data_IF_247789342179
#
_entry.id   IF_247789342179
#
_cell.length_a   1.000
_cell.length_b   1.000
_cell.length_c   1.000
_cell.angle_alpha   90.00
_cell.angle_beta   90.00
_cell.angle_gamma   90.00
#
_symmetry.space_group_name_H-M   'P 1'
#
loop_
_entity.id
_entity.type
_entity.pdbx_description
1 polymer ?
#
# COMPACT_ATOMS: atom_id res chain seq x y z
N UNK A 1 4.53 -6.74 10.57
CA UNK A 1 4.81 -7.92 9.76
C UNK A 1 6.33 -8.20 9.22
N UNK A 2 6.43 -9.71 9.59
CA UNK A 2 7.97 -10.27 9.45
C UNK A 2 8.16 -10.42 7.94
N UNK A 3 9.58 -10.03 7.38
CA UNK A 3 10.16 -10.28 6.24
C UNK A 3 9.48 -11.92 5.29
N UNK A 4 9.29 -12.36 6.59
CA UNK A 4 9.47 -13.91 5.62
C UNK A 4 7.99 -13.77 5.01
N UNK A 5 6.80 -13.07 6.10
CA UNK A 5 5.17 -12.96 5.44
C UNK A 5 5.19 -11.90 4.37
N UNK A 6 6.12 -10.55 4.64
CA UNK A 6 5.91 -10.35 3.35
C UNK A 6 6.41 -10.85 2.08
N UNK A 7 7.10 -11.88 1.70
CA UNK A 7 8.07 -12.24 0.84
C UNK A 7 6.61 -12.98 0.75
N UNK A 8 6.62 -13.84 1.50
CA UNK A 8 5.49 -15.30 0.98
C UNK A 8 4.34 -14.31 0.12
N UNK A 9 4.16 -12.99 0.74
CA UNK A 9 2.77 -12.70 -0.06
C UNK A 9 3.09 -11.82 -1.42
N UNK A 10 3.98 -11.18 -1.34
CA UNK A 10 4.55 -11.18 -2.86
C UNK A 10 4.78 -12.42 -3.74
N UNK A 11 5.76 -13.02 -3.13
CA UNK A 11 5.44 -14.78 -3.83
C UNK A 11 3.88 -15.23 -4.30
N UNK A 12 3.49 -15.24 -3.67
CA UNK A 12 1.91 -15.50 -3.71
C UNK A 12 1.13 -14.65 -4.83
N UNK A 13 1.07 -13.27 -4.43
CA UNK A 13 0.61 -12.60 -5.94
C UNK A 13 1.39 -13.00 -7.28
N UNK A 14 2.45 -12.87 -7.10
CA UNK A 14 3.63 -13.03 -8.54
C UNK A 14 3.16 -14.74 -9.01
N UNK A 15 2.99 -15.37 -8.10
CA UNK A 15 2.73 -16.65 -8.72
C UNK A 15 1.29 -16.69 -9.00
N UNK A 16 0.42 -16.12 -8.82
CA UNK A 16 -1.06 -16.39 -8.73
C UNK A 16 -1.63 -17.62 -7.78
N UNK A 17 -1.13 -17.88 -6.14
CA UNK A 17 -1.14 -18.69 -5.71
C UNK A 17 -1.67 -17.92 -4.35
N UNK A 18 -2.99 -18.62 -4.20
CA UNK A 18 -3.06 -17.98 -2.89
C UNK A 18 -2.79 -17.85 -1.67
N UNK A 19 -2.25 -16.89 -0.80
CA UNK A 19 -1.05 -16.81 0.37
C UNK A 19 -2.12 -17.91 1.28
N UNK A 20 -2.68 -18.30 1.61
CA UNK A 20 -3.30 -19.26 2.12
C UNK A 20 -3.62 -20.88 1.85
N UNK A 21 -3.41 -20.97 0.94
CA UNK A 21 -3.24 -22.43 0.39
C UNK A 21 -1.43 -22.88 0.21
N UNK A 22 -0.50 -21.64 0.08
CA UNK A 22 0.31 -22.37 0.48
C UNK A 22 0.66 -22.54 1.62
N UNK A 23 0.51 -21.43 2.96
CA UNK A 23 1.01 -21.79 4.27
C UNK A 23 -0.14 -23.11 4.71
N UNK A 24 -0.91 -23.69 3.79
CA UNK A 24 -1.57 -24.97 4.32
C UNK A 24 -1.01 -25.94 3.57
N UNK A 25 0.47 -25.98 2.90
CA UNK A 25 0.48 -26.52 1.96
C UNK A 25 -0.70 -27.71 1.11
N UNK A 26 -1.98 -26.82 0.49
CA UNK A 26 -2.69 -26.83 -0.42
C UNK A 26 -2.11 -26.95 -1.51
N UNK A 27 -1.75 -27.13 -1.82
CA UNK A 27 -0.32 -27.05 -3.68
C UNK A 27 -0.44 -28.16 -4.22
N UNK A 28 -0.91 -28.14 -5.48
CA UNK A 28 -0.57 -28.99 -6.20
C UNK A 28 1.46 -29.04 -6.75
N UNK A 29 1.75 -29.98 -7.24
CA UNK A 29 3.05 -29.92 -7.73
C UNK A 29 3.42 -29.16 -9.11
N UNK A 30 2.73 -28.82 -9.81
CA UNK A 30 2.87 -27.81 -10.66
C UNK A 30 3.02 -26.25 -10.36
N UNK A 31 2.09 -26.04 -9.16
CA UNK A 31 1.98 -24.88 -8.51
C UNK A 31 2.82 -24.51 -7.57
N UNK A 32 3.74 -25.60 -6.82
CA UNK A 32 5.01 -25.55 -6.26
C UNK A 32 6.11 -25.40 -7.07
N UNK A 33 6.44 -26.17 -8.40
CA UNK A 33 7.21 -25.78 -9.36
C UNK A 33 7.28 -24.41 -9.64
N UNK A 34 5.90 -24.06 -9.89
CA UNK A 34 5.52 -22.07 -10.45
C UNK A 34 6.34 -21.48 -9.59
N UNK A 35 5.52 -21.77 -7.73
CA UNK A 35 6.05 -20.69 -6.72
C UNK A 35 7.51 -20.76 -6.55
N UNK A 36 8.09 -22.04 -6.66
CA UNK A 36 9.46 -21.68 -6.36
C UNK A 36 10.48 -21.21 -7.77
N UNK A 37 10.30 -21.38 -8.62
CA UNK A 37 10.52 -20.44 -9.77
C UNK A 37 10.51 -19.13 -9.62
N UNK A 38 9.25 -18.61 -9.10
CA UNK A 38 8.85 -17.05 -8.66
C UNK A 38 9.88 -17.01 -7.40
N UNK A 39 10.10 -17.88 -6.51
CA UNK A 39 11.10 -17.23 -5.50
C UNK A 39 12.42 -17.16 -6.02
N UNK A 40 12.87 -18.25 -6.85
CA UNK A 40 14.80 -17.78 -7.51
C UNK A 40 14.52 -16.50 -7.99
N UNK A 41 13.45 -16.23 -9.13
CA UNK A 41 13.38 -14.74 -9.62
C UNK A 41 13.55 -13.79 -8.63
N UNK A 42 12.59 -13.59 -7.78
CA UNK A 42 12.43 -12.91 -6.33
C UNK A 42 13.92 -12.49 -5.86
N UNK A 43 14.72 -13.58 -5.52
CA UNK A 43 16.29 -13.44 -5.24
C UNK A 43 16.93 -12.69 -5.73
N UNK A 44 16.79 -12.32 -7.35
CA UNK A 44 17.47 -11.74 -8.19
C UNK A 44 17.69 -9.95 -7.82
N UNK A 45 15.77 -10.15 -7.77
CA UNK A 45 15.54 -8.47 -7.09
C UNK A 45 16.38 -7.61 -6.33
N UNK A 46 16.45 -6.65 -6.50
CA UNK A 46 17.20 -5.82 -5.23
C UNK A 46 16.22 -4.73 -4.22
N UNK A 47 15.86 -6.00 -3.93
CA UNK A 47 14.83 -5.69 -2.68
C UNK A 47 15.54 -5.47 -0.89
N UNK A 48 15.23 -4.73 -0.12
CA UNK A 48 15.86 -4.82 1.11
C UNK A 48 14.67 -4.51 2.15
N UNK A 49 14.77 -5.37 3.16
CA UNK A 49 13.57 -5.45 4.34
C UNK A 49 14.38 -5.15 5.16
N UNK A 50 13.90 -3.66 6.33
CA UNK A 50 14.41 -3.30 7.42
C UNK A 50 13.19 -4.18 8.77
N UNK A 51 13.26 -5.05 9.13
CA UNK A 51 12.20 -6.02 10.17
C UNK A 51 12.13 -5.17 11.56
N UNK A 52 12.85 -3.66 12.14
CA UNK A 52 13.25 -3.36 13.22
C UNK A 52 11.44 -2.67 12.88
N UNK A 53 10.89 -2.91 14.66
CA UNK A 53 9.27 -1.99 15.09
C UNK A 53 9.36 -0.90 14.95
N UNK A 54 10.09 -0.20 15.82
CA UNK A 54 9.96 1.44 15.88
C UNK A 54 10.93 1.87 15.98
N UNK A 55 11.50 2.80 14.58
CA UNK A 55 12.78 3.00 14.61
C UNK A 55 12.45 4.45 14.36
N UNK A 56 13.57 5.55 15.29
CA UNK A 56 13.71 6.76 15.08
C UNK A 56 13.94 7.29 13.51
N UNK A 57 13.69 8.42 13.62
CA UNK A 57 13.68 8.64 12.20
C UNK A 57 14.78 9.13 11.19
N UNK A 58 15.78 9.52 12.51
CA UNK A 58 17.27 9.76 12.05
C UNK A 58 18.21 8.49 12.15
N UNK A 59 17.30 7.38 12.82
CA UNK A 59 18.49 5.83 12.57
C UNK A 59 17.88 5.54 11.18
N UNK A 60 16.24 5.49 11.11
CA UNK A 60 16.00 4.89 9.47
C UNK A 60 16.85 6.32 8.55
N UNK A 61 16.86 7.32 8.62
CA UNK A 61 18.09 8.16 7.41
C UNK A 61 19.40 7.82 7.63
N UNK A 62 19.75 7.07 8.78
CA UNK A 62 21.02 6.70 8.64
C UNK A 62 21.86 5.67 7.95
N UNK A 63 20.19 4.49 8.27
CA UNK A 63 20.29 3.26 7.72
C UNK A 63 20.85 3.72 6.06
N UNK A 64 19.39 4.32 5.52
CA UNK A 64 19.18 4.60 4.02
C UNK A 64 20.16 4.77 3.58
N UNK A 65 21.34 5.94 4.38
CA UNK A 65 21.87 6.43 3.56
C UNK A 65 23.05 5.96 3.25
N UNK A 66 23.48 4.87 4.81
CA UNK A 66 24.58 3.73 4.37
C UNK A 66 24.15 2.99 3.30
N UNK A 67 23.09 2.28 3.07
CA UNK A 67 22.47 1.61 2.51
C UNK A 67 22.96 1.85 0.88
N UNK A 68 21.91 3.17 0.74
CA UNK A 68 22.47 3.64 -0.92
C UNK A 68 24.17 3.79 -0.97
N UNK A 69 25.17 4.61 -0.40
CA UNK A 69 26.16 4.11 -0.28
C UNK A 69 27.04 3.13 -0.32
N UNK A 70 26.56 2.13 -0.03
CA UNK A 70 26.96 0.55 0.19
C UNK A 70 26.97 -0.33 -1.51
N UNK A 71 25.58 0.43 -1.54
CA UNK A 71 25.10 -0.23 -3.22
C UNK A 71 26.08 0.32 -4.71
N UNK A 72 25.58 2.08 -3.74
CA UNK A 72 27.04 2.41 -5.10
C UNK A 72 28.17 2.16 -5.25
N UNK A 73 29.02 1.88 -4.01
CA UNK A 73 30.37 1.50 -4.28
C UNK A 73 30.71 -0.23 -3.96
N UNK A 74 29.37 -1.16 -3.76
CA UNK A 74 29.89 -2.60 -4.33
C UNK A 74 29.39 -2.66 -5.10
N UNK A 75 27.98 -2.60 -5.54
CA UNK A 75 27.09 -3.24 -6.49
C UNK A 75 27.22 -2.00 -7.88
N UNK A 76 27.42 -1.22 -7.72
CA UNK A 76 27.54 -0.44 -9.08
C UNK A 76 25.53 0.01 -9.23
N UNK A 77 24.97 0.00 -8.22
CA UNK A 77 23.79 -0.24 -7.91
C UNK A 77 22.82 1.14 -7.49
N UNK A 78 22.05 1.73 -7.58
CA UNK A 78 21.56 2.82 -6.84
C UNK A 78 20.09 2.84 -6.12
N UNK A 79 19.73 3.49 -4.84
CA UNK A 79 18.84 3.50 -4.46
C UNK A 79 17.59 3.99 -4.89
N UNK A 80 16.74 3.54 -5.65
CA UNK A 80 15.85 4.39 -6.31
C UNK A 80 14.23 4.33 -5.37
N UNK A 81 13.85 3.36 -4.47
CA UNK A 81 12.56 3.73 -3.65
C UNK A 81 13.00 3.40 -2.47
N UNK A 82 12.35 4.25 -1.13
CA UNK A 82 11.88 3.90 -0.39
C UNK A 82 10.53 3.86 0.64
N UNK A 83 10.10 2.59 0.70
CA UNK A 83 8.97 2.44 1.64
C UNK A 83 9.21 2.28 2.87
N UNK A 84 7.96 3.02 3.56
CA UNK A 84 7.79 3.06 5.27
C UNK A 84 6.32 2.50 5.30
N UNK A 85 6.13 1.24 6.22
CA UNK A 85 5.22 0.65 6.70
C UNK A 85 5.03 0.50 7.94
N UNK A 86 3.95 1.46 8.90
CA UNK A 86 3.92 2.85 8.64
C UNK A 86 4.22 3.87 9.39
N UNK A 87 4.23 5.48 9.64
CA UNK A 87 4.83 6.57 9.34
C UNK A 87 4.58 6.75 11.15
N UNK A 88 3.33 6.29 11.62
CA UNK A 88 2.73 5.89 12.80
C UNK A 88 3.31 4.86 14.23
N UNK A 89 4.68 4.05 13.28
CA UNK A 89 5.29 3.01 14.04
C UNK A 89 6.69 3.78 14.02
N UNK A 90 7.23 4.84 13.33
CA UNK A 90 8.07 5.44 13.74
C UNK A 90 8.19 6.61 14.40
N UNK A 91 9.58 6.82 15.30
CA UNK A 91 9.68 7.01 16.95
C UNK A 91 10.75 8.82 16.21
N UNK A 92 10.05 9.43 16.97
CA UNK A 92 10.94 10.70 17.27
C UNK A 92 12.48 10.70 17.57
N UNK A 93 13.49 11.37 17.37
CA UNK A 93 14.91 10.78 17.82
C UNK A 93 14.94 11.53 18.67
N UNK A 94 14.60 12.92 19.92
CA UNK A 94 14.75 13.62 20.99
C UNK A 94 13.62 12.95 21.81
N UNK A 95 12.50 12.59 21.91
CA UNK A 95 11.44 12.36 22.86
C UNK A 95 10.77 13.30 23.69
N UNK A 96 11.51 14.26 22.62
CA UNK A 96 10.85 15.95 23.12
C UNK A 96 9.19 16.11 22.99
N UNK A 97 8.37 14.90 22.88
CA UNK A 97 7.12 15.37 21.82
C UNK A 97 6.18 14.69 22.81
N UNK A 98 6.42 13.08 23.61
CA UNK A 98 5.68 12.84 24.46
C UNK A 98 3.94 12.63 24.79
N UNK A 99 3.77 13.95 24.91
CA UNK A 99 2.93 14.87 24.68
C UNK A 99 1.91 15.36 23.53
N UNK A 100 2.40 15.41 22.56
CA UNK A 100 1.82 15.82 21.57
C UNK A 100 2.03 14.87 20.21
N UNK A 101 1.17 13.83 19.62
CA UNK A 101 1.33 13.12 18.84
C UNK A 101 1.27 13.89 17.37
N UNK A 102 1.14 14.64 17.35
CA UNK A 102 0.42 15.77 16.18
C UNK A 102 2.06 16.49 15.99
N UNK A 103 3.30 16.94 16.55
CA UNK A 103 4.29 16.97 16.63
C UNK A 103 5.50 16.00 16.34
N UNK A 104 5.19 14.66 16.99
CA UNK A 104 5.69 13.25 16.44
C UNK A 104 5.89 13.20 15.20
N UNK A 105 4.31 13.18 14.28
CA UNK A 105 4.40 12.74 12.86
C UNK A 105 4.89 14.04 12.07
N UNK A 106 4.73 15.61 12.54
CA UNK A 106 5.73 16.15 11.68
C UNK A 106 7.03 16.10 11.88
N UNK A 107 7.69 16.13 12.65
CA UNK A 107 9.08 15.49 13.06
C UNK A 107 9.19 14.60 12.14
N UNK A 108 8.72 13.49 12.12
CA UNK A 108 8.81 12.41 11.29
C UNK A 108 8.24 12.64 9.33
N UNK A 109 7.74 13.11 8.91
CA UNK A 109 7.13 13.70 8.03
C UNK A 109 8.12 14.79 6.64
N UNK A 110 8.78 15.53 8.18
CA UNK A 110 10.03 16.38 7.44
C UNK A 110 11.01 15.88 7.46
N UNK A 111 11.53 14.48 8.63
CA UNK A 111 13.02 13.97 8.16
C UNK A 111 12.46 13.27 6.96
N UNK A 112 11.29 12.32 6.70
CA UNK A 112 11.35 11.49 5.30
C UNK A 112 11.73 12.60 4.80
N UNK A 113 10.73 13.68 4.33
CA UNK A 113 11.01 14.76 3.42
C UNK A 113 12.50 14.96 2.64
N UNK A 114 13.31 15.65 4.12
CA UNK A 114 14.85 15.60 3.81
C UNK A 114 15.40 14.22 3.20
N UNK A 115 15.17 13.30 3.56
CA UNK A 115 15.64 12.18 3.13
C UNK A 115 15.67 12.09 1.90
N UNK A 116 14.47 12.22 1.54
CA UNK A 116 14.14 12.42 -0.05
C UNK A 116 14.98 12.88 -0.89
N UNK A 117 15.07 14.21 -0.75
CA UNK A 117 15.77 15.60 -1.14
C UNK A 117 17.46 15.34 -1.07
N UNK A 118 17.81 14.38 -0.09
CA UNK A 118 19.41 14.49 0.54
C UNK A 118 20.01 12.85 -0.92
N UNK A 119 18.97 12.26 -1.03
CA UNK A 119 19.52 10.93 -1.42
C UNK A 119 18.69 11.27 -3.17
N UNK A 120 18.25 12.35 -3.61
CA UNK A 120 17.18 12.02 -4.08
C UNK A 120 16.23 11.07 -5.08
N UNK A 121 15.95 10.61 -4.13
CA UNK A 121 14.73 9.32 -4.25
C UNK A 121 13.39 9.59 -4.19
N UNK A 122 12.02 9.01 -4.49
CA UNK A 122 10.65 9.01 -4.01
C UNK A 122 10.64 8.26 -2.54
N UNK A 123 9.89 8.51 -1.37
CA UNK A 123 9.76 8.23 -0.70
C UNK A 123 8.14 7.78 -0.50
N UNK A 124 7.64 6.90 -0.83
CA UNK A 124 5.99 5.97 -0.18
C UNK A 124 5.99 5.96 1.45
N UNK A 125 5.54 6.56 2.25
CA UNK A 125 5.11 6.54 3.32
C UNK A 125 3.26 6.15 3.68
N UNK A 126 3.08 5.20 4.29
CA UNK A 126 1.92 4.57 4.29
C UNK A 126 1.30 5.63 5.84
N UNK A 127 0.10 5.54 6.09
CA UNK A 127 -0.40 6.16 7.13
C UNK A 127 -2.13 5.49 6.90
N UNK A 128 -1.89 5.36 8.28
CA UNK A 128 -3.08 5.10 9.19
C UNK A 128 -4.07 6.22 8.96
N UNK A 129 -5.63 5.93 8.41
CA UNK A 129 -6.85 6.78 8.64
C UNK A 129 -7.26 6.73 9.81
N UNK A 130 -8.14 7.83 9.88
CA UNK A 130 -8.89 8.04 11.74
C UNK A 130 -10.08 7.52 10.76
N UNK A 131 -10.21 6.32 12.15
CA UNK A 131 -11.79 5.48 12.12
C UNK A 131 -12.94 6.54 11.70
N UNK A 132 -13.02 8.06 12.08
CA UNK A 132 -13.66 8.86 11.74
C UNK A 132 -14.72 8.57 10.14
N UNK A 133 -14.12 8.28 9.12
CA UNK A 133 -14.00 7.97 7.76
C UNK A 133 -15.31 6.46 8.03
N UNK A 134 -15.04 5.55 9.08
CA UNK A 134 -16.24 4.41 9.04
C UNK A 134 -17.44 4.85 9.40
N UNK A 135 -17.90 6.41 10.33
CA UNK A 135 -19.06 6.81 10.74
C UNK A 135 -19.95 7.45 9.47
N UNK A 136 -19.25 7.42 8.19
CA UNK A 136 -20.32 8.86 7.43
C UNK A 136 -20.59 7.52 6.68
N UNK A 137 -21.61 8.21 6.18
CA UNK A 137 -22.19 7.73 4.42
C UNK A 137 -21.43 7.18 3.19
N UNK A 138 -20.46 8.28 2.76
CA UNK A 138 -19.39 7.76 1.82
C UNK A 138 -18.17 8.20 3.09
N UNK A 139 -17.98 6.56 2.78
CA UNK A 139 -16.55 6.39 3.15
C UNK A 139 -15.34 6.11 2.20
N UNK A 140 -15.51 7.74 1.41
CA UNK A 140 -14.43 7.51 0.45
C UNK A 140 -13.54 8.42 0.91
N UNK A 141 -12.37 8.17 1.77
CA UNK A 141 -11.26 8.83 2.59
C UNK A 141 -11.04 10.72 1.73
N UNK A 142 -10.85 11.44 2.59
CA UNK A 142 -10.51 12.84 2.66
C UNK A 142 -9.09 13.29 3.04
N UNK A 143 -8.69 14.73 2.44
CA UNK A 143 -7.20 14.87 3.66
C UNK A 143 -7.48 15.24 5.21
N UNK A 144 -9.21 15.69 5.12
CA UNK A 144 -8.92 15.70 6.94
C UNK A 144 -8.89 14.66 7.77
N UNK A 145 -9.01 13.27 6.99
CA UNK A 145 -9.13 11.72 7.68
C UNK A 145 -7.60 11.07 7.87
N UNK A 146 -6.71 12.22 7.35
CA UNK A 146 -5.53 11.94 7.96
C UNK A 146 -4.73 11.96 9.22
N UNK A 147 -5.56 11.29 10.20
CA UNK A 147 -5.22 11.49 11.74
C UNK A 147 -4.23 11.92 11.84
N UNK A 148 -4.16 13.32 13.07
CA UNK A 148 -3.05 13.57 13.67
C UNK A 148 -2.34 14.72 12.76
N UNK A 149 -2.67 14.63 11.67
CA UNK A 149 -1.53 15.17 10.81
C UNK A 149 -2.15 16.99 9.67
N UNK A 150 -2.32 17.60 10.06
CA UNK A 150 -2.33 18.44 9.28
C UNK A 150 -0.84 18.98 8.60
N UNK A 151 0.48 18.09 9.13
CA UNK A 151 1.99 18.10 8.75
C UNK A 151 2.22 16.86 7.42
N UNK A 152 1.30 15.65 7.76
CA UNK A 152 1.40 15.00 6.24
C UNK A 152 0.92 15.71 4.98
N UNK A 153 -0.46 16.63 5.18
CA UNK A 153 -0.70 17.02 3.94
C UNK A 153 0.11 18.02 3.28
N UNK A 154 0.71 18.69 4.54
CA UNK A 154 1.36 19.80 3.89
C UNK A 154 2.78 19.40 3.50
N UNK A 155 3.52 18.04 3.88
CA UNK A 155 5.17 18.05 3.46
C UNK A 155 4.48 16.99 2.94
N UNK A 156 3.94 16.52 2.47
CA UNK A 156 3.39 15.56 1.05
C UNK A 156 3.13 16.54 -0.08
N UNK A 157 4.30 15.85 -1.32
CA UNK A 157 3.88 16.19 -2.57
C UNK A 157 2.75 15.28 -3.64
N UNK A 158 2.04 14.14 -3.07
CA UNK A 158 1.34 13.54 -3.66
C UNK A 158 0.31 12.77 -1.93
N UNK A 159 -0.73 12.79 -2.02
CA UNK A 159 -1.57 12.06 -1.22
C UNK A 159 -2.42 11.39 -2.12
N UNK A 160 -2.30 9.94 -1.65
CA UNK A 160 -3.26 9.18 -2.54
C UNK A 160 -4.06 8.15 -1.50
N UNK A 161 -5.40 7.64 -1.35
CA UNK A 161 -5.97 6.99 -0.65
C UNK A 161 -6.66 5.85 -1.55
N UNK A 162 -6.14 4.30 -0.90
CA UNK A 162 -6.89 3.32 -1.49
C UNK A 162 -8.07 2.95 -0.68
N UNK A 163 -8.98 3.06 -2.06
CA UNK A 163 -10.70 2.55 -1.18
C UNK A 163 -11.04 1.29 -1.95
N UNK A 164 -12.38 0.56 -1.50
CA UNK A 164 -12.91 -0.83 -2.07
C UNK A 164 -14.07 -0.56 -1.47
N UNK A 165 -14.81 -0.19 -2.47
CA UNK A 165 -16.51 -0.15 -1.77
C UNK A 165 -17.13 -1.49 -1.36
N UNK A 166 -16.51 -2.28 -2.35
CA UNK A 166 -16.93 -3.75 -2.38
C UNK A 166 -16.52 -4.52 -0.70
N UNK A 167 -15.54 -3.71 -0.48
CA UNK A 167 -15.52 -4.04 1.01
C UNK A 167 -16.47 -3.74 2.28
N UNK A 168 -17.02 -2.75 2.39
CA UNK A 168 -18.33 -1.94 2.47
C UNK A 168 -19.07 -2.57 2.56
N UNK A 169 -19.65 -2.77 1.37
CA UNK A 169 -20.77 -3.52 1.07
C UNK A 169 -21.29 -4.87 1.75
N UNK A 170 -19.91 -5.76 1.47
CA UNK A 170 -19.66 -7.17 1.91
C UNK A 170 -20.37 -7.23 3.57
N UNK A 171 -19.81 -5.93 4.37
CA UNK A 171 -20.06 -5.51 5.72
C UNK A 171 -21.11 -5.68 6.11
N UNK A 172 -21.99 -5.06 5.47
CA UNK A 172 -23.36 -4.65 5.27
C UNK A 172 -24.50 -5.34 4.79
N UNK A 173 -24.39 -6.68 4.16
CA UNK A 173 -25.37 -7.45 3.80
C UNK A 173 -26.66 -7.59 4.65
N UNK A 174 -27.79 -6.40 3.74
CA UNK A 174 -29.34 -6.59 4.44
C UNK A 174 -29.90 -8.23 3.98
N UNK A 175 -31.02 -8.24 5.15
CA UNK A 175 -31.63 -9.69 5.07
C UNK A 175 -31.88 -10.21 3.55
N UNK A 176 -31.99 -11.75 3.47
CA UNK A 176 -32.70 -12.33 2.13
C UNK A 176 -33.66 -12.16 1.57
N UNK A 177 -34.23 -11.79 0.64
CA UNK A 177 -35.18 -11.47 0.41
C UNK A 177 -36.14 -10.22 0.14
N UNK A 178 -35.26 -8.99 0.89
CA UNK A 178 -35.79 -7.93 1.00
C UNK A 178 -35.76 -6.94 0.08
N UNK A 179 -36.15 -6.29 -0.30
CA UNK A 179 -36.02 -4.99 -1.59
C UNK A 179 -34.71 -4.15 -1.43
N UNK A 180 -34.05 -4.17 -0.34
CA UNK A 180 -32.83 -3.62 0.23
C UNK A 180 -31.93 -4.70 -0.12
N UNK A 181 -32.07 -5.74 -0.23
CA UNK A 181 -30.93 -7.15 -0.47
C UNK A 181 -30.82 -7.19 -2.33
N UNK A 182 -32.31 -6.84 -2.59
CA UNK A 182 -32.05 -6.78 -4.06
C UNK A 182 -31.12 -5.32 -4.62
N UNK A 183 -31.47 -4.63 -4.25
CA UNK A 183 -30.31 -3.52 -4.39
C UNK A 183 -28.93 -3.47 -3.86
N UNK A 184 -28.44 -4.22 -2.85
CA UNK A 184 -27.30 -4.37 -2.83
C UNK A 184 -26.67 -5.39 -3.62
N UNK A 185 -27.57 -6.29 -4.20
CA UNK A 185 -27.04 -6.92 -4.97
C UNK A 185 -26.55 -6.62 -6.58
N UNK A 186 -27.44 -5.78 -6.80
CA UNK A 186 -27.14 -4.95 -8.18
C UNK A 186 -25.62 -4.12 -7.76
N UNK A 187 -26.00 -3.12 -6.53
CA UNK A 187 -24.75 -2.66 -6.45
C UNK A 187 -23.31 -2.93 -6.18
N UNK A 188 -23.78 -4.48 -5.59
CA UNK A 188 -22.05 -5.03 -5.02
C UNK A 188 -21.78 -5.63 -6.90
N UNK A 189 -22.61 -6.20 -7.66
CA UNK A 189 -22.43 -7.00 -8.95
C UNK A 189 -21.43 -5.52 -9.76
N UNK A 190 -21.70 -4.45 -9.11
CA UNK A 190 -21.27 -3.42 -10.45
C UNK A 190 -19.72 -2.43 -9.54
N UNK A 191 -19.96 -2.96 -8.27
CA UNK A 191 -18.55 -2.96 -7.30
C UNK A 191 -17.10 -4.44 -7.73
N UNK A 192 -17.74 -5.25 -7.88
CA UNK A 192 -17.40 -6.88 -7.88
C UNK A 192 -15.98 -6.41 -8.20
N UNK A 193 -14.71 -6.56 -7.29
CA UNK A 193 -13.70 -6.91 -7.99
C UNK A 193 -12.74 -5.19 -8.19
N UNK A 194 -13.53 -4.00 -8.28
CA UNK A 194 -13.01 -2.53 -8.08
C UNK A 194 -12.47 -1.99 -7.02
N UNK A 195 -11.41 -1.39 -7.18
CA UNK A 195 -10.24 -0.67 -5.89
C UNK A 195 -10.72 0.61 -6.85
N UNK A 196 -9.92 1.94 -5.94
CA UNK A 196 -10.10 3.06 -6.56
C UNK A 196 -8.99 3.67 -5.63
N UNK A 197 -7.76 4.51 -6.45
CA UNK A 197 -6.86 5.46 -5.93
C UNK A 197 -7.17 6.66 -5.90
N UNK A 198 -7.53 7.00 -4.68
CA UNK A 198 -8.17 8.65 -5.09
C UNK A 198 -6.97 9.51 -4.77
N UNK A 199 -6.68 10.48 -5.62
CA UNK A 199 -5.51 11.26 -5.58
C UNK A 199 -6.20 12.53 -5.04
N UNK A 200 -5.61 12.82 -3.75
CA UNK A 200 -6.49 14.18 -3.04
C UNK A 200 -5.45 15.12 -3.42
N UNK A 201 -4.44 15.31 -2.86
CA UNK A 201 -3.65 16.08 -3.20
C UNK A 201 -2.25 15.90 -4.13
N UNK A 202 -1.79 16.77 -5.20
CA UNK A 202 -0.96 16.75 -6.12
C UNK A 202 -0.13 17.93 -6.56
N UNK A 203 1.07 18.21 -5.97
CA UNK A 203 1.63 19.56 -5.99
C UNK A 203 1.39 20.20 -7.54
N UNK A 204 2.43 19.39 -8.63
CA UNK A 204 2.61 19.64 -9.60
C UNK A 204 1.83 18.80 -10.69
N UNK A 205 0.40 18.46 -9.82
CA UNK A 205 -0.43 17.71 -11.42
C UNK A 205 -1.81 17.84 -10.69
N UNK A 206 -2.56 17.10 -11.83
CA UNK A 206 -4.23 17.41 -11.25
C UNK A 206 -4.44 16.35 -9.79
N UNK A 207 -5.69 16.49 -9.63
CA UNK A 207 -6.33 15.27 -8.45
C UNK A 207 -6.90 14.37 -9.42
N UNK A 208 -7.29 13.10 -9.03
CA UNK A 208 -8.17 12.29 -9.87
C UNK A 208 -8.11 11.28 -8.85
N UNK A 209 -9.42 10.42 -9.56
CA UNK A 209 -9.50 8.71 -9.35
C UNK A 209 -9.35 8.16 -10.08
N UNK A 210 -8.44 7.03 -9.99
CA UNK A 210 -7.87 6.22 -10.66
C UNK A 210 -8.65 4.67 -10.43
N UNK A 211 -9.30 3.90 -11.65
CA UNK A 211 -10.18 3.24 -11.11
C UNK A 211 -8.75 1.47 -11.06
N UNK A 212 -8.58 0.89 -10.75
CA UNK A 212 -8.32 -0.35 -10.63
C UNK A 212 -8.76 -2.04 -10.33
N UNK A 213 -8.29 -2.86 -10.92
CA UNK A 213 -8.75 -4.18 -10.33
C UNK A 213 -8.35 -4.75 -9.63
N UNK A 214 -9.02 -5.52 -8.42
CA UNK A 214 -8.44 -5.87 -7.18
C UNK A 214 -9.18 -7.41 -7.20
N UNK A 215 -8.26 -8.39 -7.19
CA UNK A 215 -8.22 -9.59 -6.72
C UNK A 215 -7.69 -10.25 -5.30
N UNK A 216 -8.85 -10.42 -4.74
CA UNK A 216 -9.19 -10.34 -3.15
C UNK A 216 -7.99 -11.42 -3.17
N UNK A 217 -7.94 -12.62 -3.68
CA UNK A 217 -7.66 -13.99 -3.11
C UNK A 217 -5.90 -13.74 -3.35
N UNK A 218 -5.53 -13.06 -3.94
CA UNK A 218 -3.98 -12.80 -4.04
C UNK A 218 -3.61 -11.07 -3.34
N UNK A 219 -4.63 -10.90 -3.11
CA UNK A 219 -4.38 -9.32 -2.85
C UNK A 219 -3.48 -8.46 -3.74
N UNK A 220 -3.73 -8.63 -4.96
CA UNK A 220 -3.52 -7.85 -5.88
C UNK A 220 -4.56 -6.92 -6.83
N UNK A 221 -3.62 -5.72 -7.13
CA UNK A 221 -4.03 -5.04 -7.42
C UNK A 221 -3.89 -5.24 -9.45
N UNK A 222 -4.30 -3.98 -10.61
CA UNK A 222 -4.03 -4.66 -11.50
C UNK A 222 -4.37 -3.31 -12.30
N UNK A 223 -4.09 -3.09 -13.82
CA UNK A 223 -5.38 -2.43 -14.09
C UNK A 223 -6.61 -3.01 -14.70
N UNK A 224 -7.71 -2.06 -15.03
CA UNK A 224 -9.19 -2.77 -15.00
C UNK A 224 -9.10 -2.58 -16.73
N UNK A 225 -9.25 -3.52 -17.45
CA UNK A 225 -9.30 -3.33 -18.84
C UNK A 225 -10.22 -2.45 -19.44
N UNK A 226 -9.37 -2.12 -20.25
CA UNK A 226 -10.73 -0.68 -20.48
C UNK A 226 -11.45 -1.42 -21.99
N UNK A 227 -12.84 -1.10 -21.53
CA UNK A 227 -13.69 -1.97 -22.58
C UNK A 227 -13.08 -1.86 -24.26
N UNK A 228 -12.42 -0.94 -24.68
CA UNK A 228 -12.04 -0.44 -26.18
C UNK A 228 -10.77 -1.87 -26.54
N UNK A 229 -10.79 -2.29 -25.56
CA UNK A 229 -9.16 -3.50 -26.14
C UNK A 229 -9.44 -5.23 -25.80
N UNK A 230 -10.82 -4.99 -25.89
CA UNK A 230 -11.48 -6.65 -26.25
C UNK A 230 -10.75 -6.61 -27.77
N UNK A 231 -10.28 -7.85 -28.13
CA UNK A 231 -9.72 -8.05 -29.29
C UNK A 231 -10.80 -8.39 -30.09
N UNK A 232 -11.45 -7.62 -31.10
CA UNK A 232 -12.41 -8.37 -32.26
C UNK A 232 -12.27 -9.48 -32.06
N UNK A 233 -13.17 -10.12 -31.95
CA UNK A 233 -13.53 -11.90 -32.46
C UNK A 233 -13.60 -12.16 -33.86
N UNK A 234 -12.70 -12.53 -34.32
CA UNK A 234 -12.43 -12.98 -35.45
C UNK A 234 -13.39 -14.32 -35.40
N UNK A 235 -14.45 -13.87 -36.22
CA UNK A 235 -15.94 -15.27 -36.83
C UNK A 235 -14.66 -16.00 -37.97
#
# INVERSE_FOLDING_TARGET
MSAEQLTTRIAAEQSGIESNDLRRGNIKEDQFMHYARTISNLKTVPFYIDQSGSIPIGVLSTRARRLARTLKSSKNQELGLIIVDYIQLAATSSGKYRDSRVQEVAEITQGLKSLAKDLDIPIIALSQLSRQVESRDDKRPLLADLRESGAIEQDADIVMFVYRDEYYLKNNQPPPGTEQHTSWLARMDEVHGKAEVLIRKHRHGPTANVQLQFEEKLTKFSDLARENYLPERFE
#
